data_IF_123347007150
#
_entry.id   IF_123347007150
#
_cell.length_a   1.000
_cell.length_b   1.000
_cell.length_c   1.000
_cell.angle_alpha   90.00
_cell.angle_beta   90.00
_cell.angle_gamma   90.00
#
_symmetry.space_group_name_H-M   'P 1'
#
loop_
_entity.id
_entity.type
_entity.pdbx_description
1 polymer ?
#
# COMPACT_ATOMS: atom_id res chain seq x y z
N UNK A 1 26.32 5.20 -22.61
CA UNK A 1 25.99 4.64 -23.58
C UNK A 1 24.59 3.75 -23.66
N UNK A 2 23.51 3.63 -22.87
CA UNK A 2 22.22 2.85 -22.47
C UNK A 2 21.25 4.22 -23.14
N UNK A 3 21.28 5.20 -23.17
CA UNK A 3 21.08 6.39 -23.17
C UNK A 3 21.28 6.87 -24.79
N UNK A 4 22.33 6.54 -25.26
CA UNK A 4 22.63 6.75 -26.74
C UNK A 4 22.51 5.61 -27.52
N UNK A 5 21.99 4.58 -27.24
CA UNK A 5 21.06 3.72 -27.72
C UNK A 5 19.95 3.74 -27.75
N UNK A 6 19.04 3.61 -26.79
CA UNK A 6 17.57 4.39 -26.43
C UNK A 6 17.14 5.33 -28.03
N UNK A 7 18.36 6.75 -27.74
CA UNK A 7 17.95 7.82 -28.46
C UNK A 7 17.93 7.03 -30.32
N UNK A 8 18.93 6.29 -30.47
CA UNK A 8 19.28 5.85 -31.66
C UNK A 8 18.38 4.90 -32.77
N UNK A 9 18.03 4.14 -31.64
CA UNK A 9 17.41 2.35 -31.93
C UNK A 9 16.44 1.61 -31.28
N UNK A 10 16.08 2.55 -30.01
CA UNK A 10 14.56 2.32 -29.47
C UNK A 10 13.77 2.94 -29.87
N UNK A 11 13.62 4.23 -29.78
CA UNK A 11 12.28 4.93 -29.85
C UNK A 11 12.73 5.51 -30.69
N UNK A 12 11.59 6.00 -31.38
CA UNK A 12 11.00 6.68 -32.60
C UNK A 12 11.30 8.03 -33.09
N UNK A 13 11.89 8.48 -33.85
CA UNK A 13 12.75 9.52 -34.24
C UNK A 13 11.97 11.27 -34.06
N UNK A 14 10.24 10.91 -34.15
CA UNK A 14 10.01 11.75 -33.96
C UNK A 14 9.67 12.13 -32.16
N UNK A 15 9.63 11.26 -31.28
CA UNK A 15 9.71 11.35 -29.96
C UNK A 15 11.01 12.07 -29.62
N UNK A 16 11.87 11.62 -30.58
CA UNK A 16 13.13 12.10 -29.82
C UNK A 16 13.81 13.64 -30.41
N UNK A 17 12.98 13.70 -31.39
CA UNK A 17 13.32 15.11 -32.10
C UNK A 17 12.23 16.02 -30.91
N UNK A 18 11.32 15.83 -30.54
CA UNK A 18 10.22 16.66 -29.83
C UNK A 18 10.54 16.49 -27.97
N UNK A 19 11.25 15.42 -27.76
CA UNK A 19 12.55 15.58 -26.41
C UNK A 19 13.32 16.36 -26.88
N UNK A 20 14.37 16.47 -28.11
CA UNK A 20 15.02 17.21 -27.80
C UNK A 20 14.84 19.00 -28.46
N UNK A 21 13.83 19.00 -28.61
CA UNK A 21 13.07 20.54 -28.96
C UNK A 21 12.91 20.79 -27.97
N UNK A 22 12.57 19.97 -26.32
CA UNK A 22 11.76 20.66 -25.34
C UNK A 22 10.20 20.41 -25.46
N UNK A 23 9.80 20.20 -26.25
CA UNK A 23 8.15 20.10 -26.52
C UNK A 23 7.66 18.96 -25.37
N UNK A 24 8.15 17.95 -25.43
CA UNK A 24 8.41 16.89 -24.25
C UNK A 24 9.24 16.79 -23.68
N UNK A 25 9.16 16.14 -22.34
CA UNK A 25 10.31 15.36 -21.71
C UNK A 25 10.09 13.68 -21.49
N UNK A 26 11.24 12.92 -22.16
CA UNK A 26 10.85 11.63 -22.37
C UNK A 26 12.22 11.37 -21.09
N UNK A 27 11.91 10.95 -19.83
CA UNK A 27 12.20 10.78 -18.55
C UNK A 27 13.31 9.34 -18.83
N UNK A 28 14.33 9.24 -18.20
CA UNK A 28 14.60 7.74 -17.96
C UNK A 28 15.45 6.80 -19.15
N UNK A 29 15.45 7.48 -20.39
CA UNK A 29 15.99 7.11 -21.82
C UNK A 29 17.26 5.81 -21.40
N UNK A 30 17.83 6.15 -20.08
CA UNK A 30 18.85 4.70 -19.94
C UNK A 30 18.28 3.60 -19.73
N UNK A 31 17.09 3.35 -19.20
CA UNK A 31 16.39 2.55 -18.94
C UNK A 31 14.87 2.03 -19.75
N UNK A 32 15.20 2.56 -21.06
CA UNK A 32 13.72 1.73 -21.99
C UNK A 32 14.88 0.35 -22.62
N UNK A 33 16.36 0.06 -22.36
CA UNK A 33 16.27 -1.36 -22.79
C UNK A 33 16.38 -2.49 -21.44
N UNK A 34 16.10 -1.85 -20.11
CA UNK A 34 15.58 -2.50 -19.35
C UNK A 34 14.35 -2.52 -18.37
N UNK A 35 13.25 -3.14 -18.71
CA UNK A 35 11.77 -3.23 -18.69
C UNK A 35 11.59 -2.86 -17.02
N UNK A 36 12.33 -2.53 -16.19
CA UNK A 36 12.66 -2.02 -14.92
C UNK A 36 11.93 -0.82 -15.04
N UNK A 37 11.01 -0.59 -14.05
CA UNK A 37 10.44 0.90 -13.99
C UNK A 37 11.30 1.45 -13.01
N UNK A 38 11.63 2.84 -12.95
CA UNK A 38 12.20 3.84 -12.28
C UNK A 38 11.07 4.05 -10.78
N UNK A 39 10.05 4.63 -11.33
CA UNK A 39 9.48 5.33 -10.18
C UNK A 39 7.96 4.80 -10.23
N UNK A 40 7.27 4.31 -9.42
CA UNK A 40 5.75 4.28 -9.85
C UNK A 40 4.93 5.46 -8.62
N UNK A 41 3.48 5.15 -9.37
CA UNK A 41 2.21 5.19 -8.30
C UNK A 41 1.48 4.28 -7.96
N UNK A 42 1.46 3.48 -6.57
CA UNK A 42 0.91 2.88 -6.30
C UNK A 42 -0.78 3.08 -6.05
N UNK A 43 -1.64 2.29 -6.38
CA UNK A 43 -3.02 2.03 -6.49
C UNK A 43 -3.67 1.49 -5.15
N UNK A 44 -2.88 1.22 -3.75
CA UNK A 44 -3.34 0.83 -2.74
C UNK A 44 -4.83 0.38 -2.81
N UNK A 45 -5.60 1.98 -3.31
CA UNK A 45 -7.31 1.41 -2.80
C UNK A 45 -7.71 0.41 -3.66
N UNK A 46 -7.05 0.02 -5.04
CA UNK A 46 -7.73 -1.25 -5.57
C UNK A 46 -7.31 -2.06 -5.01
N UNK A 47 -6.06 -2.43 -4.57
CA UNK A 47 -5.12 -3.35 -4.32
C UNK A 47 -5.81 -4.14 -3.03
N UNK A 48 -6.50 -3.46 -2.36
CA UNK A 48 -6.79 -3.61 -1.15
C UNK A 48 -8.54 -3.47 -1.02
N UNK A 49 -9.09 -3.18 -1.92
CA UNK A 49 -10.68 -3.20 -2.04
C UNK A 49 -11.17 -5.17 -2.62
N UNK A 50 -10.23 -4.89 -3.91
CA UNK A 50 -10.61 -5.70 -4.98
C UNK A 50 -9.47 -7.34 -4.46
N UNK A 51 -8.30 -6.82 -3.88
CA UNK A 51 -7.41 -8.01 -3.47
C UNK A 51 -6.03 -8.11 -4.96
N UNK A 52 -5.09 -8.44 -4.50
CA UNK A 52 -4.17 -8.70 -4.77
C UNK A 52 -3.55 -9.86 -5.51
N UNK A 53 -2.03 -9.89 -5.79
CA UNK A 53 -1.30 -11.13 -6.00
C UNK A 53 -0.07 -10.74 -5.61
N UNK A 54 0.66 -11.08 -4.27
CA UNK A 54 1.84 -11.30 -3.85
C UNK A 54 2.61 -12.20 -4.11
N UNK A 55 3.85 -12.37 -4.85
CA UNK A 55 4.79 -13.83 -4.79
C UNK A 55 3.86 -15.28 -4.98
N UNK A 56 2.95 -14.93 -6.25
CA UNK A 56 1.86 -15.77 -6.54
C UNK A 56 1.26 -15.90 -6.01
N UNK A 57 0.86 -15.47 -4.57
CA UNK A 57 -0.39 -15.59 -4.21
C UNK A 57 -1.20 -14.43 -4.12
N UNK A 58 -2.55 -15.32 -3.94
CA UNK A 58 -3.83 -14.21 -4.07
C UNK A 58 -3.84 -13.61 -2.69
N UNK A 59 -4.08 -12.93 -2.60
CA UNK A 59 -4.37 -12.01 -1.11
C UNK A 59 -6.03 -10.89 -1.17
N UNK A 60 -6.47 -11.45 -0.52
CA UNK A 60 -7.71 -10.80 -0.48
C UNK A 60 -8.06 -9.56 0.58
N UNK A 61 -8.99 -8.59 0.08
CA UNK A 61 -9.62 -8.27 0.93
C UNK A 61 -9.52 -8.14 2.36
N UNK A 62 -8.89 -7.41 3.20
CA UNK A 62 -8.57 -7.12 4.67
C UNK A 62 -10.03 -6.59 5.23
N UNK A 63 -10.10 -7.18 6.28
CA UNK A 63 -11.00 -7.41 7.06
C UNK A 63 -10.73 -6.03 8.46
N UNK A 64 -9.70 -6.03 8.47
CA UNK A 64 -9.65 -5.03 9.72
C UNK A 64 -8.10 -4.10 9.28
N UNK A 65 -8.17 -2.64 10.11
CA UNK A 65 -6.72 -1.93 9.64
C UNK A 65 -6.01 -2.52 10.03
N UNK A 66 -5.49 -3.01 10.91
CA UNK A 66 -4.31 -3.62 11.03
C UNK A 66 -3.37 -4.73 9.82
N UNK A 67 -4.77 -5.04 9.14
CA UNK A 67 -4.53 -6.22 8.21
C UNK A 67 -4.07 -5.51 7.20
N UNK A 68 -5.13 -4.60 6.64
CA UNK A 68 -4.98 -3.13 5.81
C UNK A 68 -3.25 -2.81 6.01
N UNK A 69 -2.80 -2.69 7.16
CA UNK A 69 -1.54 -1.74 6.93
C UNK A 69 -0.28 -2.88 6.60
N UNK A 70 -0.24 -4.13 7.13
CA UNK A 70 0.10 -5.07 6.79
C UNK A 70 0.41 -5.79 4.84
N UNK A 71 -0.54 -5.84 4.94
CA UNK A 71 -0.23 -6.17 3.01
C UNK A 71 -0.15 -4.52 2.20
N UNK A 72 -0.34 -3.27 3.09
CA UNK A 72 0.24 -2.41 2.55
C UNK A 72 1.81 -2.24 2.34
N UNK A 73 2.15 -2.69 3.48
CA UNK A 73 3.97 -2.70 3.81
C UNK A 73 4.63 -3.70 2.60
N UNK A 74 3.80 -4.98 2.28
CA UNK A 74 4.22 -6.30 1.59
C UNK A 74 3.62 -6.23 0.23
N UNK A 75 3.01 -5.35 -0.25
CA UNK A 75 2.94 -4.81 -1.53
C UNK A 75 4.27 -3.57 -1.81
N UNK A 76 4.24 -2.69 -0.89
CA UNK A 76 5.74 -1.82 -0.86
C UNK A 76 6.52 -2.54 -0.84
N UNK A 77 6.79 -3.61 -0.49
CA UNK A 77 8.13 -4.69 -0.50
C UNK A 77 8.13 -5.32 -2.01
N UNK A 78 7.09 -5.56 -2.34
CA UNK A 78 7.31 -6.60 -3.28
C UNK A 78 7.67 -5.57 -4.81
N UNK A 79 7.06 -4.14 -4.77
CA UNK A 79 7.69 -3.53 -5.84
C UNK A 79 8.36 -2.99 -5.75
N UNK A 80 9.06 -2.40 -4.57
CA UNK A 80 10.29 -2.34 -4.02
C UNK A 80 11.64 -3.72 -4.73
N UNK A 81 11.09 -4.29 -4.56
CA UNK A 81 11.83 -5.45 -4.97
C UNK A 81 11.95 -5.41 -6.94
N UNK A 82 11.21 -5.14 -7.67
CA UNK A 82 11.12 -4.92 -9.32
C UNK A 82 11.46 -3.49 -9.34
N UNK A 83 11.75 -2.53 -9.01
CA UNK A 83 11.95 -1.25 -9.53
C UNK A 83 13.53 -0.49 -8.67
N UNK A 84 13.83 0.47 -9.44
CA UNK A 84 15.15 1.23 -8.31
C UNK A 84 14.33 2.38 -8.42
N UNK A 85 13.48 3.09 -8.42
CA UNK A 85 13.26 4.74 -8.16
C UNK A 85 11.56 4.45 -6.66
N UNK A 86 11.40 5.74 -6.53
CA UNK A 86 10.92 5.94 -5.60
C UNK A 86 9.10 4.93 -5.98
N UNK A 87 8.64 4.92 -4.58
CA UNK A 87 7.41 4.60 -4.68
C UNK A 87 6.60 5.30 -4.18
N UNK A 88 5.62 5.96 -4.83
CA UNK A 88 4.27 6.71 -4.38
C UNK A 88 2.98 7.00 -4.20
N UNK A 89 2.44 6.46 -2.59
CA UNK A 89 1.68 5.97 -2.35
C UNK A 89 0.80 6.77 -1.26
N UNK A 90 -1.17 6.67 -1.39
CA UNK A 90 -1.69 7.47 0.00
C UNK A 90 -2.32 6.59 0.78
N UNK A 91 -1.50 6.75 1.97
CA UNK A 91 -2.14 6.85 3.14
C UNK A 91 -3.59 6.82 3.54
N UNK A 92 -4.37 7.60 2.35
CA UNK A 92 -5.65 8.11 3.18
C UNK A 92 -6.42 6.72 2.60
N UNK A 93 -5.93 5.76 1.67
CA UNK A 93 -6.27 4.43 0.95
C UNK A 93 -6.63 3.43 2.43
N UNK A 94 -5.80 3.83 3.48
CA UNK A 94 -6.35 2.40 4.95
C UNK A 94 -7.61 3.43 5.54
N UNK A 95 -7.81 4.61 5.40
CA UNK A 95 -8.84 5.29 6.12
C UNK A 95 -9.98 4.43 6.01
N UNK A 96 -10.30 3.78 5.01
CA UNK A 96 -11.95 2.96 4.80
C UNK A 96 -11.87 1.89 5.68
N UNK A 97 -10.29 1.05 5.80
CA UNK A 97 -10.56 0.41 7.21
C UNK A 97 -10.59 0.54 8.43
N UNK A 98 -10.82 1.72 8.60
CA UNK A 98 -10.90 2.08 9.76
C UNK A 98 -12.45 2.00 10.30
N UNK A 99 -13.10 1.97 9.42
CA UNK A 99 -14.65 1.72 10.21
C UNK A 99 -15.38 0.51 9.99
N UNK A 100 -14.12 -0.29 8.86
CA UNK A 100 -14.35 -1.95 9.17
C UNK A 100 -14.21 -2.53 10.13
N UNK A 101 -12.70 -1.82 10.73
CA UNK A 101 -12.19 -2.24 12.09
C UNK A 101 -13.47 -2.05 13.48
N UNK A 102 -13.84 -1.12 13.32
CA UNK A 102 -14.63 -0.50 14.38
C UNK A 102 -15.95 -1.17 14.02
N UNK A 103 -16.41 -1.73 13.53
CA UNK A 103 -17.90 -2.13 13.45
C UNK A 103 -17.54 -4.09 13.87
N UNK A 104 -15.95 -4.26 13.15
CA UNK A 104 -15.40 -5.86 13.97
C UNK A 104 -15.36 -5.32 15.26
N UNK A 105 -14.64 -4.35 15.94
CA UNK A 105 -14.22 -4.56 17.12
C UNK A 105 -15.76 -4.59 17.86
N UNK A 106 -17.09 -3.72 17.91
CA UNK A 106 -17.94 -3.58 18.38
C UNK A 106 -18.53 -5.02 18.62
N UNK A 107 -18.40 -5.35 17.53
CA UNK A 107 -18.72 -6.94 17.66
C UNK A 107 -18.59 -7.88 18.47
N UNK A 108 -17.34 -8.03 18.57
CA UNK A 108 -15.97 -8.98 19.51
C UNK A 108 -16.60 -8.49 20.89
N UNK A 109 -16.88 -7.22 20.49
CA UNK A 109 -17.03 -6.82 22.16
C UNK A 109 -18.44 -7.04 22.75
N UNK A 110 -19.16 -7.01 21.98
CA UNK A 110 -21.03 -7.61 22.42
C UNK A 110 -20.60 -9.30 22.74
N UNK A 111 -19.80 -10.05 21.06
CA UNK A 111 -19.72 -11.63 21.58
C UNK A 111 -19.12 -12.00 23.23
N UNK A 112 -18.02 -11.26 22.98
CA UNK A 112 -17.07 -11.50 24.43
C UNK A 112 -17.78 -11.14 25.53
N UNK A 113 -18.42 -10.24 25.84
CA UNK A 113 -19.65 -10.22 27.13
C UNK A 113 -20.60 -11.21 26.96
N UNK A 114 -21.41 -11.65 26.11
CA UNK A 114 -22.57 -12.37 25.71
C UNK A 114 -22.22 -13.92 26.34
N UNK A 115 -20.10 -14.19 25.56
CA UNK A 115 -19.83 -15.74 26.42
C UNK A 115 -19.36 -15.53 27.47
N UNK A 116 -19.22 -14.59 28.21
CA UNK A 116 -18.85 -14.66 29.84
C UNK A 116 -20.26 -14.50 30.57
N UNK A 117 -21.42 -14.20 30.15
CA UNK A 117 -22.72 -14.26 30.99
C UNK A 117 -22.87 -12.97 31.18
N UNK A 118 -22.03 -12.09 31.43
CA UNK A 118 -21.91 -10.68 32.06
C UNK A 118 -23.00 -10.03 31.42
N UNK A 119 -24.29 -8.85 32.06
CA UNK A 119 -25.06 -8.25 31.71
C UNK A 119 -24.37 -7.15 30.34
N UNK A 120 -25.45 -7.07 28.97
CA UNK A 120 -24.50 -5.80 28.30
C UNK A 120 -24.52 -4.47 28.82
N UNK A 121 -23.49 -4.53 27.99
CA UNK A 121 -23.20 -3.10 27.72
C UNK A 121 -24.02 -1.62 27.69
N UNK A 122 -24.13 -0.42 28.15
CA UNK A 122 -24.95 0.40 27.74
C UNK A 122 -24.15 0.19 26.24
N UNK A 123 -25.93 1.32 25.50
CA UNK A 123 -25.05 1.56 24.21
C UNK A 123 -23.37 2.57 24.18
N UNK A 124 -23.70 3.89 24.88
CA UNK A 124 -22.56 4.88 25.50
C UNK A 124 -21.28 4.12 26.17
N UNK A 125 -21.34 2.75 26.84
CA UNK A 125 -20.31 2.06 27.41
C UNK A 125 -19.48 1.35 25.88
N UNK A 126 -20.34 0.67 25.53
CA UNK A 126 -19.69 -0.46 24.09
C UNK A 126 -19.21 0.66 23.22
N UNK A 127 -19.73 2.22 22.51
CA UNK A 127 -19.24 2.68 22.15
C UNK A 127 -18.12 3.40 22.58
N UNK A 128 -17.72 3.83 23.71
CA UNK A 128 -16.12 4.59 24.65
C UNK A 128 -15.35 2.95 24.21
N UNK A 129 -16.05 1.57 24.63
CA UNK A 129 -14.34 0.75 25.12
C UNK A 129 -14.38 0.67 22.91
N UNK A 130 -15.42 0.61 22.12
CA UNK A 130 -15.17 0.19 21.07
C UNK A 130 -13.75 1.35 20.38
N UNK A 131 -14.29 2.65 20.26
CA UNK A 131 -13.19 3.65 20.51
C UNK A 131 -12.03 3.43 20.91
N UNK A 132 -11.75 3.41 22.16
CA UNK A 132 -10.29 3.05 22.85
C UNK A 132 -9.86 1.66 22.36
N UNK A 133 -10.36 0.65 21.87
CA UNK A 133 -9.51 -0.44 21.26
C UNK A 133 -9.35 -0.22 20.03
N UNK A 134 -10.11 0.59 19.09
CA UNK A 134 -9.79 1.35 17.71
C UNK A 134 -8.69 2.26 17.52
N UNK A 135 -8.14 3.33 18.68
CA UNK A 135 -7.49 3.97 18.52
C UNK A 135 -6.08 2.93 18.68
N UNK A 136 -6.39 2.15 19.43
CA UNK A 136 -5.41 1.07 19.84
C UNK A 136 -4.39 0.31 18.68
N UNK A 137 -5.33 0.25 18.23
CA UNK A 137 -5.32 -0.79 16.37
C UNK A 137 -4.71 0.42 15.70
N UNK A 138 -5.38 1.53 15.32
CA UNK A 138 -4.64 2.59 14.23
C UNK A 138 -3.11 2.79 14.85
N UNK A 139 -3.09 2.99 16.15
CA UNK A 139 -1.53 3.28 16.64
C UNK A 139 -1.05 2.26 15.93
N UNK A 140 -0.94 0.67 16.19
CA UNK A 140 -0.10 -0.30 16.18
C UNK A 140 -0.19 -0.34 14.66
N UNK A 141 -1.50 0.15 13.92
CA UNK A 141 -1.09 -0.46 12.27
C UNK A 141 0.44 0.80 11.76
N UNK A 142 -0.07 2.20 12.23
CA UNK A 142 0.34 2.99 12.02
C UNK A 142 2.01 2.66 12.01
N UNK A 143 2.62 2.30 13.38
CA UNK A 143 3.54 1.94 13.97
C UNK A 143 4.10 0.61 13.13
N UNK A 144 3.17 -0.33 12.66
CA UNK A 144 4.01 -1.92 11.34
C UNK A 144 3.92 -0.87 10.44
N UNK A 145 3.53 -0.03 9.50
CA UNK A 145 3.74 0.66 8.16
C UNK A 145 5.36 1.03 8.81
N UNK A 146 5.30 2.30 9.28
CA UNK A 146 6.44 2.40 10.03
C UNK A 146 7.71 1.86 10.39
N UNK A 147 7.70 0.86 11.30
CA UNK A 147 9.02 0.22 10.86
C UNK A 147 9.07 -0.90 9.69
N UNK A 148 7.84 -1.38 9.17
CA UNK A 148 8.09 -2.58 8.46
C UNK A 148 9.08 -1.46 7.27
N UNK A 149 8.61 0.10 6.66
CA UNK A 149 9.49 0.25 5.60
C UNK A 149 10.59 1.22 6.13
N UNK A 150 10.80 1.44 7.41
CA UNK A 150 12.40 2.06 7.95
C UNK A 150 13.25 0.79 7.81
N UNK A 151 12.48 -0.53 8.16
CA UNK A 151 13.47 -2.06 8.44
C UNK A 151 13.53 -2.82 6.97
N UNK A 152 13.00 -2.18 5.68
CA UNK A 152 12.95 -2.73 4.98
C UNK A 152 13.60 -3.56 4.09
N UNK A 153 14.39 -4.28 3.66
CA UNK A 153 15.26 -4.76 3.09
C UNK A 153 14.80 -5.49 1.90
N UNK A 154 15.29 -5.06 0.56
CA UNK A 154 15.07 -5.30 -0.79
C UNK A 154 15.83 -5.68 -1.49
N UNK A 155 15.84 -6.36 -2.67
CA UNK A 155 16.84 -7.16 -3.54
C UNK A 155 17.70 -5.66 -4.28
N UNK A 156 17.04 -4.21 -4.50
CA UNK A 156 17.89 -3.35 -5.22
C UNK A 156 18.28 -2.51 -3.94
N UNK A 157 18.16 -2.36 -2.43
CA UNK A 157 18.82 -2.05 -1.49
C UNK A 157 17.89 -0.97 -0.45
#
# INVERSE_FOLDING_TARGET
>A
VSKDLTRRYLLPKDIMDAHDKGMIHFHDTDYAINKSFNCCLVNLDDMLQNGTVISDTKIDKPHRFLTACNIATQIVSQVASNQFGGQSLSLTHLAKFVDVSRKAIKKEIIESYESLGINPLTEEQLDILTEERLKKEIASGIQTIQYQILTLMTTNG
#
